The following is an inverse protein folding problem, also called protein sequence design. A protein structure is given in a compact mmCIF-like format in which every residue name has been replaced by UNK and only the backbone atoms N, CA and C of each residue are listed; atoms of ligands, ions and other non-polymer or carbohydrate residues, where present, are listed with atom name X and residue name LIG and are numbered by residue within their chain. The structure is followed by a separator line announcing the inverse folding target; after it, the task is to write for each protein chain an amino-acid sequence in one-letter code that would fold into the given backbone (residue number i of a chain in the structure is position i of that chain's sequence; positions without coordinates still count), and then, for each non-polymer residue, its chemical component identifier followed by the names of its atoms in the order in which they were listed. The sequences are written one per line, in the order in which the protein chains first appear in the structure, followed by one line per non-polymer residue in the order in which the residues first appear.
data_IF_479224489091
#
_entry.id   IF_479224489091
#
_cell.length_a   1.000
_cell.length_b   1.000
_cell.length_c   1.000
_cell.angle_alpha   90.00
_cell.angle_beta   90.00
_cell.angle_gamma   90.00
#
_symmetry.space_group_name_H-M   'P 1'
#
loop_
_entity.id
_entity.type
_entity.pdbx_description
1 polymer ?
#
# COMPACT_ATOMS: atom_id res chain seq x y z
N UNK A 1 13.22 26.48 1.74
CA UNK A 1 11.85 26.16 1.78
C UNK A 1 11.02 24.91 2.59
N UNK A 2 11.18 24.84 3.42
CA UNK A 2 10.47 23.55 4.50
C UNK A 2 9.44 23.04 4.24
N UNK A 3 9.12 21.70 3.85
CA UNK A 3 8.41 21.23 3.03
C UNK A 3 6.84 21.15 4.21
N UNK A 4 5.72 20.77 4.13
CA UNK A 4 4.61 20.85 5.37
C UNK A 4 5.32 19.58 6.24
N UNK A 5 5.03 19.66 7.78
CA UNK A 5 5.15 18.62 8.38
C UNK A 5 5.12 17.44 7.85
N UNK A 6 5.62 16.48 8.14
CA UNK A 6 5.42 15.18 7.77
C UNK A 6 4.35 14.45 8.73
N UNK A 7 3.27 14.73 8.30
CA UNK A 7 1.55 14.22 9.50
C UNK A 7 1.60 12.96 9.30
N UNK A 8 1.73 11.83 10.12
CA UNK A 8 1.48 10.35 9.93
C UNK A 8 0.47 10.39 9.44
N UNK A 9 0.03 9.18 8.57
CA UNK A 9 -1.06 8.80 7.58
C UNK A 9 -2.01 8.35 8.72
N UNK A 10 -3.44 8.86 8.50
CA UNK A 10 -4.31 8.03 9.23
C UNK A 10 -4.06 7.05 8.77
N UNK A 11 -5.17 5.96 9.60
CA UNK A 11 -5.76 4.31 9.52
C UNK A 11 -6.20 4.38 8.10
N UNK A 12 -7.53 5.44 8.24
CA UNK A 12 -7.67 5.30 6.18
C UNK A 12 -7.53 5.46 5.63
N UNK A 13 -6.48 6.54 5.70
CA UNK A 13 -5.89 6.82 4.08
C UNK A 13 -4.50 5.48 4.60
N UNK A 14 -3.58 4.71 5.09
CA UNK A 14 -3.28 3.76 4.47
C UNK A 14 -3.93 2.61 4.80
N UNK A 15 -5.00 2.26 4.73
CA UNK A 15 -5.66 1.31 4.22
C UNK A 15 -6.21 1.42 2.74
N UNK A 16 -6.66 2.78 2.20
CA UNK A 16 -6.61 3.14 0.99
C UNK A 16 -4.89 2.70 0.03
N UNK A 17 -4.34 3.15 0.73
CA UNK A 17 -2.99 3.34 -0.17
C UNK A 17 -2.69 1.75 -0.33
N UNK A 18 -2.91 0.83 0.60
CA UNK A 18 -2.21 -0.51 0.64
C UNK A 18 -3.32 -0.76 -0.06
N UNK A 19 -4.30 -1.21 -0.22
CA UNK A 19 -5.65 -1.96 -1.42
C UNK A 19 -4.91 -1.24 -2.49
N UNK A 20 -4.70 -0.09 -2.64
CA UNK A 20 -3.93 0.50 -4.35
C UNK A 20 -2.73 0.21 -4.31
N UNK A 21 -1.73 -1.30 -3.27
CA UNK A 21 -0.89 -1.40 -3.42
C UNK A 21 -0.91 -2.36 -4.16
N UNK A 22 -1.27 -3.36 -4.16
CA UNK A 22 -2.34 -4.49 -4.96
C UNK A 22 -2.51 -4.32 -6.27
N UNK A 23 -2.73 -3.22 -7.33
CA UNK A 23 -2.41 -2.59 -8.25
C UNK A 23 -4.40 -2.10 -8.42
N UNK A 24 -4.97 -2.34 -7.65
CA UNK A 24 -6.38 -2.68 -7.37
C UNK A 24 -6.95 -1.12 -7.96
N UNK A 25 -7.79 -0.78 -8.29
CA UNK A 25 -8.62 0.40 -9.32
C UNK A 25 -9.62 1.16 -8.02
N UNK A 26 -9.02 2.27 -8.36
CA UNK A 26 -9.94 3.04 -7.50
C UNK A 26 -11.85 2.83 -6.75
N UNK A 27 -12.32 2.43 -7.86
CA UNK A 27 -13.46 1.15 -7.62
C UNK A 27 -13.39 0.29 -6.72
N UNK A 28 -12.73 -0.53 -6.86
CA UNK A 28 -12.16 -1.65 -6.26
C UNK A 28 -11.61 -1.39 -4.50
N UNK A 29 -11.07 -0.10 -4.37
CA UNK A 29 -10.53 0.22 -3.12
C UNK A 29 -11.66 0.47 -2.49
N UNK A 30 -12.65 1.46 -3.25
CA UNK A 30 -13.60 2.15 -2.80
C UNK A 30 -14.60 0.72 -2.07
N UNK A 31 -14.99 -0.13 -3.14
CA UNK A 31 -15.87 -0.85 -2.50
C UNK A 31 -15.05 -1.86 -1.41
N UNK A 32 -13.54 -2.38 -1.41
CA UNK A 32 -13.19 -3.15 -0.11
C UNK A 32 -13.47 -1.97 1.46
N UNK A 33 -13.20 -0.91 1.18
CA UNK A 33 -13.64 -0.39 2.30
C UNK A 33 -14.63 0.40 2.72
N UNK A 34 -15.82 0.18 1.66
CA UNK A 34 -17.27 0.67 1.96
C UNK A 34 -17.64 1.72 1.63
N UNK A 35 -16.80 2.96 1.18
CA UNK A 35 -16.86 4.26 0.97
C UNK A 35 -17.04 4.44 -0.88
N UNK A 36 -17.41 5.98 -0.87
CA UNK A 36 -17.68 6.54 -2.53
C UNK A 36 -16.17 6.52 -2.96
N UNK A 37 -15.82 6.24 -4.42
CA UNK A 37 -14.70 7.04 -4.99
C UNK A 37 -14.19 7.81 -5.19
N UNK A 38 -15.29 8.80 -4.80
CA UNK A 38 -14.69 10.25 -4.73
C UNK A 38 -13.78 10.45 -3.37
N UNK A 39 -14.35 9.71 -2.23
CA UNK A 39 -13.77 9.24 -1.11
C UNK A 39 -12.47 8.92 -0.91
N UNK A 40 -12.20 8.14 -1.84
CA UNK A 40 -10.80 7.18 -2.03
C UNK A 40 -9.63 7.76 -3.01
N UNK A 41 -10.67 8.50 -3.75
CA UNK A 41 -9.40 9.74 -4.59
C UNK A 41 -9.09 11.01 -4.23
N UNK A 42 -9.60 11.51 -3.05
CA UNK A 42 -9.34 12.53 -2.00
C UNK A 42 -8.08 12.10 -1.01
N UNK A 43 -8.56 10.73 -0.80
CA UNK A 43 -7.66 10.21 0.40
C UNK A 43 -6.33 9.70 0.40
N UNK A 44 -6.45 9.38 -1.62
CA UNK A 44 -5.64 8.70 -1.89
C UNK A 44 -4.43 10.37 -2.50
N UNK A 45 -5.12 11.24 -2.90
CA UNK A 45 -4.54 12.47 -2.90
C UNK A 45 -3.71 13.24 -1.60
N UNK A 46 -4.06 13.25 -0.46
CA UNK A 46 -4.10 13.25 0.35
C UNK A 46 -3.12 12.53 1.08
N UNK A 47 -2.79 11.53 0.89
CA UNK A 47 -1.74 10.44 0.89
C UNK A 47 -0.72 10.60 -0.05
N UNK A 48 -0.67 11.32 -1.31
CA UNK A 48 0.51 11.50 -2.03
C UNK A 48 0.96 13.09 -1.63
N UNK A 49 0.66 14.16 -0.66
CA UNK A 49 1.19 15.36 -0.76
C UNK A 49 1.76 15.09 0.92
N UNK A 50 1.24 13.90 1.91
CA UNK A 50 1.82 13.87 2.98
C UNK A 50 3.01 12.95 3.52
N UNK A 51 3.42 11.75 1.77
CA UNK A 51 3.90 11.22 1.62
C UNK A 51 5.23 11.56 0.48
N UNK A 52 4.53 13.09 0.32
CA UNK A 52 5.85 14.14 -0.30
C UNK A 52 6.31 13.63 -1.94
N UNK A 53 5.21 13.26 -2.70
CA UNK A 53 5.55 12.54 -3.99
C UNK A 53 4.46 12.80 -4.48
N UNK A 54 3.62 13.78 -4.72
CA UNK A 54 2.46 14.45 -5.73
C UNK A 54 2.88 15.72 -6.63
N UNK A 55 4.29 15.57 -6.65
CA UNK A 55 4.85 16.58 -7.73
C UNK A 55 5.35 15.28 -8.72
N UNK A 56 5.54 14.05 -8.39
CA UNK A 56 5.75 13.22 -8.95
C UNK A 56 4.82 12.67 -10.46
N UNK A 57 4.98 12.15 -11.47
CA UNK A 57 4.35 11.65 -12.78
C UNK A 57 3.10 10.60 -12.51
N UNK A 58 2.05 10.87 -12.95
CA UNK A 58 1.20 9.82 -12.60
C UNK A 58 1.54 8.43 -12.20
N UNK A 59 1.87 7.89 -13.27
CA UNK A 59 2.59 6.70 -13.57
C UNK A 59 3.10 6.23 -12.67
N UNK A 60 4.12 7.42 -12.38
CA UNK A 60 5.50 6.69 -11.18
C UNK A 60 5.03 6.99 -9.31
N UNK A 61 4.05 8.12 -9.56
CA UNK A 61 3.71 8.32 -8.17
C UNK A 61 2.95 7.47 -7.48
N UNK A 62 2.23 6.73 -8.36
CA UNK A 62 1.56 5.47 -7.17
C UNK A 62 2.48 4.21 -6.70
N UNK A 63 3.84 4.19 -7.60
CA UNK A 63 4.66 3.23 -6.85
C UNK A 63 5.61 3.65 -6.00
N UNK A 64 6.09 5.07 -6.01
CA UNK A 64 6.57 6.05 -5.48
C UNK A 64 5.93 6.09 -3.91
N UNK A 65 4.84 6.82 -3.75
CA UNK A 65 3.83 6.05 -2.63
C UNK A 65 3.90 5.19 -1.73
N UNK A 66 4.02 3.76 -2.41
CA UNK A 66 3.65 2.76 -1.93
C UNK A 66 5.24 2.89 -1.44
N UNK A 67 6.10 2.63 -2.33
CA UNK A 67 7.70 2.63 -1.52
C UNK A 67 8.13 3.37 -0.75
N UNK A 68 7.80 4.60 -0.14
CA UNK A 68 7.86 5.60 0.66
C UNK A 68 6.95 5.01 2.15
N UNK A 69 5.54 4.29 1.59
CA UNK A 69 5.16 4.19 3.14
C UNK A 69 5.23 2.23 3.44
N UNK A 70 6.22 2.03 2.48
CA UNK A 70 6.52 0.51 2.79
C UNK A 70 7.83 0.58 3.93
N UNK A 71 8.72 2.12 3.39
CA UNK A 71 10.26 2.40 4.23
C UNK A 71 9.94 2.70 5.46
N UNK A 72 8.66 3.68 5.50
CA UNK A 72 8.30 4.24 6.86
C UNK A 72 7.23 3.41 7.81
N UNK A 73 6.99 2.04 7.57
CA UNK A 73 6.53 1.21 8.31
C UNK A 73 5.07 1.60 8.23
N UNK A 74 4.14 2.14 7.32
CA UNK A 74 2.85 2.68 7.50
C UNK A 74 2.16 1.85 6.69
N UNK A 75 2.56 0.75 5.98
CA UNK A 75 1.79 -0.50 5.00
C UNK A 75 2.81 -1.61 5.39
N UNK A 76 1.61 -2.91 5.86
CA UNK A 76 3.32 -4.29 5.07
C UNK A 76 3.82 -4.21 4.18
N UNK A 77 5.18 -4.63 4.60
CA UNK A 77 6.07 -5.06 3.67
C UNK A 77 5.21 -6.00 2.89
N UNK A 78 5.65 -6.14 1.27
CA UNK A 78 5.32 -7.51 0.59
C UNK A 78 5.46 -8.39 1.35
N UNK A 79 4.44 -8.96 1.81
CA UNK A 79 5.22 -10.45 2.39
C UNK A 79 5.09 -10.90 0.86
N UNK A 80 6.61 -11.02 0.55
CA UNK A 80 7.17 -12.17 -0.47
C UNK A 80 6.52 -13.44 -0.21
N UNK A 81 5.55 -13.55 -1.07
CA UNK A 81 5.10 -15.03 -1.08
C UNK A 81 5.73 -16.21 -1.10
N UNK A 82 7.14 -15.95 -1.19
CA UNK A 82 7.87 -16.84 -0.31
C UNK A 82 7.73 -17.15 1.05
N UNK A 83 6.36 -18.07 1.33
CA UNK A 83 6.49 -18.67 2.66
C UNK A 83 7.40 -19.56 3.00
N UNK A 84 7.88 -19.50 4.27
CA UNK A 84 8.92 -20.60 4.48
C UNK A 84 8.57 -21.94 3.40
N UNK A 85 9.62 -22.17 2.75
CA UNK A 85 9.57 -23.28 2.08
C UNK A 85 10.25 -24.24 3.13
N UNK A 86 9.44 -24.85 4.20
CA UNK A 86 9.61 -26.01 4.38
C UNK A 86 9.79 -27.07 3.99
N UNK A 87 11.48 -27.31 3.57
CA UNK A 87 11.66 -28.81 2.48
C UNK A 87 10.50 -29.85 3.55
N UNK A 88 9.48 -30.16 2.41
CA UNK A 88 8.97 -31.36 2.97
C UNK A 88 9.85 -32.59 3.07
N UNK A 89 9.92 -33.10 4.22
CA UNK A 89 10.42 -34.42 4.79
C UNK A 89 9.77 -35.21 3.72
N UNK A 90 10.27 -36.48 2.89
CA UNK A 90 9.36 -37.28 2.01
C UNK A 90 9.20 -38.12 3.62
N UNK A 91 7.94 -38.23 3.82
CA UNK A 91 7.20 -38.79 4.39
C UNK A 91 7.38 -40.49 4.23
N UNK A 92 8.47 -41.12 4.32
CA UNK A 92 8.73 -42.87 4.16
C UNK A 92 7.91 -43.75 5.21
N UNK A 93 6.70 -44.01 4.95
CA UNK A 93 6.66 -44.61 5.77
C UNK A 93 5.82 -46.29 5.11
N UNK A 94 6.32 -47.36 5.07
CA UNK A 94 7.58 -48.81 5.63
C UNK A 94 6.97 -49.52 4.70
N UNK A 95 7.65 -50.38 4.79
CA UNK A 95 7.60 -51.99 4.50
C UNK A 95 8.53 -52.71 5.32
#
# INVERSE_FOLDING_TARGET
MSGPPRMPLTRPQAAVLEAAADGATLTVVAARLGIRREQAAARLSEAYKRLDVAWMDRDERRAAAVRVARKRGLIPPVADTTGPREPQKPVSRPN
#
